data_IF_459824503662
#
_entry.id   IF_459824503662
#
_cell.length_a   1.000
_cell.length_b   1.000
_cell.length_c   1.000
_cell.angle_alpha   90.00
_cell.angle_beta   90.00
_cell.angle_gamma   90.00
#
_symmetry.space_group_name_H-M   'P 1'
#
loop_
_entity.id
_entity.type
_entity.pdbx_description
1 polymer ?
#
# COMPACT_ATOMS: atom_id res chain seq x y z
N UNK A 1 -28.39 13.86 -7.49
CA UNK A 1 -27.29 13.51 -8.35
C UNK A 1 -26.23 12.66 -7.60
N UNK A 2 -25.52 13.92 -6.82
CA UNK A 2 -24.02 13.51 -5.91
C UNK A 2 -23.89 12.04 -4.86
N UNK A 3 -25.28 12.13 -4.17
CA UNK A 3 -25.68 10.95 -3.43
C UNK A 3 -25.92 9.32 -3.96
N UNK A 4 -26.81 9.78 -5.60
CA UNK A 4 -27.38 8.14 -6.46
C UNK A 4 -25.43 8.18 -7.22
N UNK A 5 -24.72 8.64 -7.32
CA UNK A 5 -23.74 8.75 -7.91
C UNK A 5 -22.29 7.29 -6.93
N UNK A 6 -22.53 8.28 -5.63
CA UNK A 6 -21.62 7.93 -4.25
C UNK A 6 -22.06 6.08 -4.08
N UNK A 7 -23.34 5.97 -4.27
CA UNK A 7 -24.59 4.86 -4.10
C UNK A 7 -23.76 3.82 -5.12
N UNK A 8 -24.20 4.01 -6.03
CA UNK A 8 -23.58 2.75 -7.24
C UNK A 8 -22.32 3.04 -7.44
N UNK A 9 -21.45 3.65 -6.69
CA UNK A 9 -20.06 3.53 -7.09
C UNK A 9 -19.51 2.27 -5.87
N UNK A 10 -20.47 2.60 -4.17
CA UNK A 10 -20.39 1.79 -3.51
C UNK A 10 -20.63 0.35 -3.95
N UNK A 11 -22.00 0.65 -4.39
CA UNK A 11 -22.37 -0.76 -4.71
C UNK A 11 -21.56 -1.62 -5.67
N UNK A 12 -20.68 -1.01 -6.56
CA UNK A 12 -20.08 -1.85 -7.65
C UNK A 12 -18.70 -2.18 -6.49
N UNK A 13 -18.52 -1.44 -5.35
CA UNK A 13 -17.25 -1.88 -4.79
C UNK A 13 -17.62 -3.79 -4.13
N UNK A 14 -18.93 -3.54 -3.56
CA UNK A 14 -19.33 -4.36 -2.74
C UNK A 14 -19.41 -5.38 -3.47
N UNK A 15 -20.07 -5.52 -4.84
CA UNK A 15 -20.31 -6.30 -5.86
C UNK A 15 -19.21 -6.93 -6.54
N UNK A 16 -18.25 -6.36 -6.45
CA UNK A 16 -16.49 -6.69 -7.00
C UNK A 16 -16.21 -7.68 -5.76
N UNK A 17 -16.18 -7.07 -4.72
CA UNK A 17 -15.71 -7.89 -3.22
C UNK A 17 -16.57 -9.29 -2.20
N UNK A 18 -17.73 -9.08 -3.52
CA UNK A 18 -18.55 -10.41 -3.11
C UNK A 18 -18.39 -10.86 -4.03
N UNK A 19 -18.15 -10.94 -5.57
CA UNK A 19 -17.62 -11.74 -6.70
C UNK A 19 -16.27 -12.25 -6.32
N UNK A 20 -15.49 -11.82 -5.67
CA UNK A 20 -14.07 -11.89 -5.38
C UNK A 20 -14.08 -13.18 -4.35
N UNK A 21 -15.21 -12.87 -2.96
CA UNK A 21 -14.98 -13.99 -1.96
C UNK A 21 -16.06 -15.29 -2.78
N UNK A 22 -17.10 -15.44 -3.63
CA UNK A 22 -17.96 -16.00 -4.25
C UNK A 22 -17.11 -17.09 -5.17
N UNK A 23 -16.10 -16.12 -5.68
CA UNK A 23 -14.62 -17.19 -6.37
C UNK A 23 -14.13 -17.96 -5.74
N UNK A 24 -13.23 -17.15 -4.46
CA UNK A 24 -12.64 -17.99 -3.93
C UNK A 24 -13.50 -19.10 -2.80
N UNK A 25 -14.73 -18.69 -2.67
CA UNK A 25 -15.35 -19.71 -1.72
C UNK A 25 -16.04 -21.28 -2.58
N UNK A 26 -15.85 -20.99 -4.45
CA UNK A 26 -15.70 -21.83 -5.17
C UNK A 26 -14.77 -22.55 -5.19
N UNK A 27 -13.37 -22.09 -5.06
CA UNK A 27 -12.35 -22.44 -5.39
C UNK A 27 -12.22 -23.54 -4.48
N UNK A 28 -12.58 -23.12 -3.11
CA UNK A 28 -11.77 -23.85 -2.20
C UNK A 28 -13.23 -24.60 -1.82
N UNK A 29 -14.18 -24.75 -2.32
CA UNK A 29 -15.24 -25.79 -2.62
C UNK A 29 -14.63 -27.23 -3.37
N UNK A 30 -14.28 -26.58 -4.62
CA UNK A 30 -13.43 -27.69 -5.36
C UNK A 30 -12.20 -28.29 -5.01
N UNK A 31 -11.57 -28.08 -4.08
CA UNK A 31 -9.89 -28.18 -4.06
C UNK A 31 -9.87 -28.69 -2.68
N UNK A 32 -10.75 -28.72 -1.74
CA UNK A 32 -10.78 -29.08 -0.57
C UNK A 32 -11.44 -30.72 -0.38
N UNK A 33 -11.15 -31.65 0.33
CA UNK A 33 -11.51 -32.50 0.90
C UNK A 33 -12.61 -32.53 2.28
N UNK A 34 -12.31 -31.44 2.67
CA UNK A 34 -13.23 -30.88 3.98
C UNK A 34 -13.09 -29.17 4.18
N UNK A 35 -14.46 -28.80 3.17
CA UNK A 35 -14.49 -27.84 2.69
C UNK A 35 -15.20 -26.68 3.90
N UNK A 36 -15.86 -27.42 4.81
CA UNK A 36 -16.25 -26.87 6.03
C UNK A 36 -15.74 -26.17 6.79
N UNK A 37 -14.34 -26.94 7.31
CA UNK A 37 -13.01 -26.63 7.86
C UNK A 37 -12.67 -25.65 7.37
N UNK A 38 -12.12 -25.62 5.95
CA UNK A 38 -11.07 -24.34 5.11
C UNK A 38 -12.11 -23.11 4.85
N UNK A 39 -13.68 -23.20 5.10
CA UNK A 39 -14.41 -22.28 5.05
C UNK A 39 -14.38 -21.46 6.23
N UNK A 40 -14.62 -22.15 7.56
CA UNK A 40 -14.38 -21.83 8.80
C UNK A 40 -13.25 -21.14 9.17
N UNK A 41 -12.43 -21.92 8.75
CA UNK A 41 -10.90 -21.12 8.63
C UNK A 41 -10.92 -20.07 8.18
N UNK A 42 -10.89 -19.92 6.81
CA UNK A 42 -10.56 -18.28 6.11
C UNK A 42 -11.73 -17.43 7.26
N UNK A 43 -13.04 -17.66 7.09
CA UNK A 43 -14.23 -16.40 6.74
C UNK A 43 -13.84 -16.29 8.59
N UNK A 44 -13.96 -17.27 9.81
CA UNK A 44 -13.82 -17.17 10.93
C UNK A 44 -12.38 -17.04 11.80
N UNK A 45 -11.66 -17.57 11.28
CA UNK A 45 -10.43 -17.83 11.92
C UNK A 45 -9.77 -16.42 12.46
N UNK A 46 -9.75 -15.83 11.42
CA UNK A 46 -9.09 -14.24 12.35
C UNK A 46 -9.74 -13.68 12.95
N UNK A 47 -11.10 -14.18 13.45
CA UNK A 47 -11.80 -13.90 14.65
C UNK A 47 -11.87 -14.59 15.90
N UNK A 48 -11.47 -15.69 15.48
CA UNK A 48 -11.26 -16.92 16.61
C UNK A 48 -10.74 -16.74 18.00
N UNK A 49 -9.62 -15.87 17.70
CA UNK A 49 -9.27 -15.48 18.89
C UNK A 49 -8.44 -14.33 18.64
N UNK A 50 -8.25 -13.60 20.28
CA UNK A 50 -7.45 -12.49 20.16
C UNK A 50 -6.39 -12.47 19.54
N UNK A 51 -5.65 -13.44 19.75
CA UNK A 51 -4.19 -13.34 18.82
C UNK A 51 -4.33 -13.58 17.35
N UNK A 52 -5.05 -14.25 16.73
CA UNK A 52 -5.28 -14.15 15.17
C UNK A 52 -6.09 -12.85 14.86
N UNK A 53 -7.28 -12.00 15.63
CA UNK A 53 -7.03 -10.59 15.43
C UNK A 53 -6.39 -9.40 15.59
N UNK A 54 -5.46 -9.69 16.34
CA UNK A 54 -4.08 -9.15 16.54
C UNK A 54 -3.24 -9.01 15.42
N UNK A 55 -3.22 -10.26 14.81
CA UNK A 55 -2.42 -10.55 13.75
C UNK A 55 -3.07 -9.70 12.74
N UNK A 56 -4.33 -9.44 12.37
CA UNK A 56 -5.13 -8.88 11.46
C UNK A 56 -4.68 -7.70 11.54
N UNK A 57 -4.72 -6.85 12.95
CA UNK A 57 -4.41 -5.24 13.17
C UNK A 57 -2.69 -5.18 13.20
N UNK A 58 -2.24 -6.34 13.55
CA UNK A 58 -0.65 -6.07 13.09
C UNK A 58 -0.22 -6.19 11.55
N UNK A 59 -0.24 -6.93 10.49
CA UNK A 59 -0.50 -6.77 8.99
C UNK A 59 -0.77 -5.49 8.39
N UNK A 60 -1.96 -5.25 9.14
CA UNK A 60 -2.71 -3.66 8.60
C UNK A 60 -1.95 -2.81 8.43
N UNK A 61 -0.77 -2.82 9.76
CA UNK A 61 0.08 -1.55 10.17
C UNK A 61 1.10 -1.15 8.72
N UNK A 62 1.49 -1.97 8.07
CA UNK A 62 2.82 -1.90 7.25
C UNK A 62 1.98 -1.40 5.73
N UNK A 63 0.60 -1.54 5.46
CA UNK A 63 -0.53 -2.35 4.54
C UNK A 63 -1.30 -0.50 4.41
N UNK A 64 -1.06 0.24 5.62
CA UNK A 64 -1.76 1.33 5.40
C UNK A 64 -0.41 2.49 4.96
N UNK A 65 0.65 2.20 5.89
CA UNK A 65 2.03 3.05 5.10
C UNK A 65 2.73 2.72 3.63
N UNK A 66 2.28 1.54 3.09
CA UNK A 66 2.58 1.77 1.86
C UNK A 66 1.66 2.05 0.84
N UNK A 67 0.29 2.14 1.12
CA UNK A 67 -1.05 2.39 0.64
C UNK A 67 -1.33 3.76 0.48
N UNK A 68 -0.77 4.24 1.60
CA UNK A 68 -0.99 5.96 2.25
C UNK A 68 0.37 6.47 0.73
N UNK A 69 1.62 5.75 0.96
CA UNK A 69 2.54 6.23 -0.12
C UNK A 69 2.28 5.96 -1.33
N UNK A 70 1.75 5.01 -2.02
CA UNK A 70 1.37 4.45 -3.41
C UNK A 70 0.01 5.63 -3.56
N UNK A 71 -0.88 6.32 -2.49
CA UNK A 71 -2.02 6.47 -2.97
C UNK A 71 -1.63 8.19 -3.06
N UNK A 72 -0.51 8.91 -2.87
CA UNK A 72 -0.16 10.50 -2.97
C UNK A 72 -0.02 10.23 -4.27
N UNK A 73 1.37 9.17 -4.50
CA UNK A 73 2.08 9.05 -6.12
C UNK A 73 0.51 8.92 -7.17
N UNK A 74 -0.33 8.30 -6.66
CA UNK A 74 -1.55 7.72 -7.64
C UNK A 74 -2.32 9.31 -7.78
N UNK A 75 -2.32 9.83 -6.56
CA UNK A 75 -3.14 11.37 -7.03
C UNK A 75 -2.57 11.97 -7.57
N UNK A 76 -1.08 12.29 -7.96
CA UNK A 76 -0.41 12.97 -9.01
C UNK A 76 -0.64 12.17 -10.23
N UNK A 77 -1.12 11.56 -10.75
CA UNK A 77 -0.97 10.61 -11.56
C UNK A 77 0.47 9.99 -12.04
N UNK A 78 0.97 9.80 -11.15
CA UNK A 78 2.44 8.81 -11.10
C UNK A 78 2.56 7.39 -10.70
N UNK A 79 2.93 6.58 -11.60
CA UNK A 79 2.70 5.17 -11.37
C UNK A 79 4.10 4.43 -10.85
N UNK A 80 3.97 4.98 -9.84
CA UNK A 80 5.62 4.57 -8.77
C UNK A 80 5.08 3.67 -8.11
N UNK A 81 5.95 2.52 -8.70
CA UNK A 81 6.26 0.94 -7.67
C UNK A 81 7.24 0.64 -6.80
N UNK A 82 8.10 2.19 -6.60
CA UNK A 82 9.68 2.12 -5.79
C UNK A 82 8.81 1.95 -4.52
N UNK A 83 7.69 2.03 -3.98
CA UNK A 83 7.09 1.71 -2.64
C UNK A 83 7.59 0.92 -1.40
N UNK A 84 7.68 -0.81 -2.47
CA UNK A 84 8.47 -1.57 -2.14
C UNK A 84 10.14 -1.78 -1.80
N UNK A 85 11.01 -0.62 -2.33
CA UNK A 85 12.02 -0.64 -2.13
C UNK A 85 12.69 0.80 -1.10
N UNK A 86 11.85 1.01 -1.57
CA UNK A 86 11.43 2.83 0.01
C UNK A 86 11.74 1.64 0.92
N UNK A 87 10.56 1.29 1.52
CA UNK A 87 10.06 0.10 2.69
C UNK A 87 11.09 -0.59 2.90
N UNK A 88 11.75 -1.55 2.24
CA UNK A 88 12.48 -2.23 2.49
C UNK A 88 14.25 -1.57 2.67
N UNK A 89 14.64 -0.05 1.87
CA UNK A 89 15.55 0.40 2.33
C UNK A 89 15.09 1.37 3.96
N UNK A 90 14.22 2.26 3.89
CA UNK A 90 13.81 2.07 5.23
C UNK A 90 13.76 1.75 6.51
N UNK A 91 13.94 -0.16 6.22
CA UNK A 91 14.25 -1.08 7.34
C UNK A 91 15.67 -1.33 7.56
N UNK A 92 16.35 -1.53 6.41
CA UNK A 92 17.52 -1.22 6.55
C UNK A 92 18.51 -0.26 7.73
N UNK A 93 18.62 1.00 6.89
CA UNK A 93 19.34 1.79 7.35
C UNK A 93 18.67 2.23 8.66
N UNK A 94 17.06 1.86 9.03
CA UNK A 94 16.79 1.52 10.99
C UNK A 94 17.74 0.97 11.21
N UNK A 95 18.09 -0.30 10.84
CA UNK A 95 18.68 -1.06 11.58
C UNK A 95 19.84 -0.94 11.89
N UNK A 96 20.41 0.14 10.70
CA UNK A 96 22.00 0.63 11.15
C UNK A 96 21.72 1.67 12.62
N UNK A 97 20.86 2.86 12.33
CA UNK A 97 20.82 4.15 13.38
C UNK A 97 20.42 2.92 14.86
N UNK A 98 20.01 1.99 14.59
CA UNK A 98 19.12 1.60 15.58
C UNK A 98 20.22 0.70 16.48
N UNK A 99 20.86 0.34 16.17
CA UNK A 99 21.78 -0.70 16.41
C UNK A 99 23.61 0.18 16.74
N UNK A 100 23.53 0.92 15.69
CA UNK A 100 24.89 1.59 15.77
C UNK A 100 24.98 3.02 16.94
N UNK A 101 23.38 3.59 17.21
CA UNK A 101 23.68 4.93 18.01
C UNK A 101 22.56 5.10 18.79
N UNK A 102 23.68 5.10 20.46
CA UNK A 102 22.88 4.06 21.19
C UNK A 102 22.07 5.62 21.57
N UNK A 103 20.63 5.98 21.68
CA UNK A 103 19.72 6.77 22.17
C UNK A 103 18.66 6.59 23.16
N UNK A 104 18.74 7.44 23.91
CA UNK A 104 17.66 7.22 25.02
C UNK A 104 16.31 6.74 24.29
N UNK A 105 15.40 6.10 25.23
CA UNK A 105 14.33 5.32 24.47
C UNK A 105 13.36 5.97 23.92
N UNK A 106 13.12 7.30 24.55
CA UNK A 106 11.90 8.20 23.92
C UNK A 106 12.20 8.80 22.55
N UNK A 107 13.81 8.97 22.43
CA UNK A 107 14.13 9.54 21.00
C UNK A 107 14.90 8.58 19.76
N UNK A 108 14.75 7.70 20.43
CA UNK A 108 15.44 6.80 19.84
C UNK A 108 14.87 5.99 18.36
N UNK A 109 13.47 5.48 18.82
CA UNK A 109 12.54 5.37 18.06
C UNK A 109 11.96 6.20 17.08
N UNK A 110 12.22 7.30 17.26
CA UNK A 110 11.79 8.88 16.62
C UNK A 110 12.63 9.04 15.69
N UNK A 111 13.93 9.07 15.81
CA UNK A 111 15.36 9.35 14.78
C UNK A 111 14.98 8.46 14.14
N UNK A 112 14.88 7.01 14.28
CA UNK A 112 15.10 5.88 13.49
C UNK A 112 13.84 5.83 12.34
N UNK A 113 13.13 6.28 12.84
CA UNK A 113 11.45 6.50 11.71
C UNK A 113 11.89 7.77 10.76
N UNK A 114 12.43 8.40 11.11
CA UNK A 114 12.57 9.67 10.38
C UNK A 114 13.55 9.36 9.91
N UNK A 115 15.35 8.79 9.98
CA UNK A 115 16.08 8.83 9.16
C UNK A 115 15.90 7.78 8.09
N UNK A 116 14.85 6.51 8.28
CA UNK A 116 14.56 5.89 7.44
C UNK A 116 13.17 6.00 6.54
N UNK A 117 12.55 7.12 7.05
CA UNK A 117 11.60 8.13 6.05
C UNK A 117 12.55 8.73 4.88
N UNK A 118 13.58 9.38 5.53
CA UNK A 118 14.10 9.93 4.79
C UNK A 118 15.06 9.25 3.68
N UNK A 119 15.47 8.17 3.92
CA UNK A 119 15.96 7.07 3.36
C UNK A 119 14.82 6.44 1.94
N UNK A 120 13.80 6.32 2.18
CA UNK A 120 12.50 6.33 1.50
C UNK A 120 12.71 7.25 0.66
N UNK A 121 12.15 8.47 1.08
CA UNK A 121 12.43 9.70 -0.11
C UNK A 121 13.46 9.49 -0.66
N UNK A 122 14.45 9.68 -0.51
CA UNK A 122 15.44 9.56 -1.64
C UNK A 122 15.31 8.06 -2.47
N UNK A 123 15.22 6.92 -2.22
CA UNK A 123 14.98 5.80 -3.17
C UNK A 123 13.95 6.34 -4.14
N UNK A 124 12.44 6.91 -3.34
CA UNK A 124 11.64 7.09 -4.57
C UNK A 124 11.58 8.59 -5.49
N UNK A 125 12.77 9.59 -4.95
CA UNK A 125 13.30 10.24 -5.43
C UNK A 125 14.22 10.24 -6.83
N UNK A 126 14.73 9.39 -6.95
CA UNK A 126 15.68 8.95 -7.57
C UNK A 126 15.16 8.70 -9.20
N UNK A 127 13.66 8.04 -9.21
CA UNK A 127 13.17 7.57 -10.37
C UNK A 127 12.11 8.79 -10.71
N UNK A 128 11.57 9.80 -9.72
CA UNK A 128 11.17 10.95 -10.24
C UNK A 128 12.14 11.70 -11.00
N UNK A 129 13.34 12.01 -10.40
CA UNK A 129 14.41 13.12 -11.31
C UNK A 129 15.14 12.03 -12.59
N UNK A 130 14.57 11.06 -12.58
CA UNK A 130 14.90 10.53 -13.66
C UNK A 130 13.99 10.87 -14.74
N UNK A 131 12.39 10.70 -14.44
CA UNK A 131 11.08 10.76 -14.98
C UNK A 131 11.45 12.42 -15.32
N UNK A 132 11.51 13.47 -14.39
CA UNK A 132 10.98 15.01 -14.71
C UNK A 132 12.67 15.55 -15.88
N UNK A 133 13.67 14.80 -15.22
CA UNK A 133 14.81 15.49 -16.15
C UNK A 133 15.01 14.85 -17.46
N UNK A 134 15.31 13.46 -17.70
CA UNK A 134 15.11 12.28 -18.72
C UNK A 134 13.87 12.24 -19.53
N UNK A 135 12.72 12.13 -18.99
CA UNK A 135 11.46 11.69 -19.41
C UNK A 135 11.32 10.20 -19.16
N UNK A 136 12.07 9.48 -18.22
CA UNK A 136 12.41 7.81 -18.15
C UNK A 136 11.10 7.41 -17.21
N UNK A 137 10.66 6.24 -18.17
CA UNK A 137 9.27 5.36 -17.49
C UNK A 137 9.76 5.84 -15.76
N UNK A 138 8.91 6.11 -15.37
CA UNK A 138 8.82 6.08 -13.85
C UNK A 138 8.39 4.43 -12.83
N UNK A 139 7.67 3.93 -13.74
CA UNK A 139 7.31 2.21 -13.60
C UNK A 139 8.87 1.57 -14.00
N UNK A 140 8.86 1.86 -14.93
CA UNK A 140 10.25 0.45 -15.07
C UNK A 140 11.81 1.41 -13.89
N UNK A 141 12.02 2.53 -14.16
CA UNK A 141 13.43 3.07 -13.25
C UNK A 141 12.44 2.73 -11.20
N UNK A 142 11.62 2.63 -10.96
CA UNK A 142 11.55 2.37 -9.69
C UNK A 142 11.17 1.07 -9.68
N UNK A 143 11.11 0.06 -10.81
CA UNK A 143 11.29 -1.56 -10.43
C UNK A 143 12.31 -2.13 -10.95
N UNK A 144 13.31 -1.28 -11.32
CA UNK A 144 14.58 -1.69 -11.16
C UNK A 144 15.60 -1.26 -9.92
N UNK A 145 15.24 0.00 -9.17
CA UNK A 145 15.35 0.75 -7.91
C UNK A 145 15.03 -0.16 -6.93
N UNK A 146 13.53 -0.93 -7.16
CA UNK A 146 13.50 -2.12 -6.07
C UNK A 146 14.72 -3.04 -6.13
N UNK A 147 14.77 -3.93 -7.00
CA UNK A 147 16.14 -4.85 -6.95
C UNK A 147 17.41 -4.11 -6.18
N UNK A 148 17.75 -2.90 -6.98
CA UNK A 148 18.90 -2.42 -6.58
C UNK A 148 18.91 -2.15 -4.56
N UNK A 149 17.50 -1.56 -4.28
CA UNK A 149 17.17 -1.65 -3.08
C UNK A 149 17.34 -2.93 -2.66
N UNK A 150 16.97 -3.98 -2.83
CA UNK A 150 17.18 -5.26 -2.15
C UNK A 150 18.46 -5.78 -2.04
N UNK A 151 19.41 -6.02 -3.45
CA UNK A 151 20.30 -6.27 -3.30
C UNK A 151 21.41 -5.46 -2.39
N UNK A 152 21.66 -4.02 -2.55
CA UNK A 152 22.44 -3.56 -1.94
C UNK A 152 21.89 -3.34 0.13
N UNK A 153 20.68 -3.25 0.01
CA UNK A 153 20.30 -3.66 1.59
C UNK A 153 20.99 -4.93 1.94
N UNK A 154 20.70 -6.36 1.79
CA UNK A 154 21.44 -7.35 2.15
C UNK A 154 22.94 -7.23 2.16
N UNK A 155 23.30 -6.34 0.88
CA UNK A 155 24.93 -6.43 0.95
C UNK A 155 24.99 -6.21 2.11
N UNK A 156 24.80 -4.33 2.65
CA UNK A 156 24.85 -3.73 4.15
C UNK A 156 24.39 -4.62 5.20
N UNK A 157 23.56 -5.52 5.00
CA UNK A 157 23.36 -5.99 6.17
C UNK A 157 24.48 -7.05 6.48
N UNK A 158 24.25 -8.12 5.29
CA UNK A 158 25.25 -9.17 5.90
C UNK A 158 26.46 -8.66 6.20
N UNK A 159 27.09 -7.95 5.22
CA UNK A 159 28.78 -7.23 5.64
C UNK A 159 29.17 -6.41 7.01
N UNK A 160 27.99 -5.66 7.60
CA UNK A 160 28.43 -4.82 8.65
C UNK A 160 27.33 -5.00 9.81
N UNK A 161 25.76 -5.99 9.38
CA UNK A 161 25.60 -5.97 10.89
C UNK A 161 24.96 -7.38 11.10
N UNK A 162 25.81 -8.34 10.51
CA UNK A 162 25.43 -9.67 10.42
C UNK A 162 25.92 -10.11 11.89
N UNK A 163 24.87 -10.90 12.69
CA UNK A 163 25.01 -11.62 13.86
C UNK A 163 25.63 -12.93 13.83
N UNK A 164 27.18 -12.78 13.48
CA UNK A 164 27.70 -14.24 13.73
C UNK A 164 27.45 -15.47 14.88
N UNK A 165 26.75 -15.31 16.21
CA UNK A 165 26.57 -16.30 16.65
C UNK A 165 24.76 -16.37 16.38
N UNK A 166 24.40 -16.33 15.92
CA UNK A 166 23.18 -16.28 15.02
C UNK A 166 23.24 -17.49 14.04
N UNK A 167 22.22 -18.75 14.13
CA UNK A 167 22.03 -19.78 13.31
C UNK A 167 21.52 -19.19 11.62
N UNK A 168 20.62 -18.27 11.53
CA UNK A 168 20.54 -17.46 10.69
C UNK A 168 20.73 -16.39 10.16
N UNK A 169 20.81 -16.22 8.77
CA UNK A 169 21.57 -14.81 8.54
C UNK A 169 20.74 -13.54 9.04
N UNK A 170 20.88 -12.86 9.74
CA UNK A 170 20.10 -11.95 10.36
C UNK A 170 21.22 -10.75 11.13
N UNK A 171 20.37 -9.41 11.18
CA UNK A 171 20.96 -8.73 12.08
C UNK A 171 21.51 -8.78 13.36
N UNK A 172 21.85 -8.08 14.25
CA UNK A 172 21.97 -8.23 15.69
C UNK A 172 20.73 -7.64 15.89
N UNK A 173 19.97 -8.30 17.36
CA UNK A 173 19.04 -7.28 17.95
C UNK A 173 19.09 -6.00 18.01
N UNK A 174 17.78 -5.68 18.28
CA UNK A 174 17.57 -4.26 18.05
C UNK A 174 17.52 -3.77 19.81
N UNK A 175 18.55 -2.61 20.51
CA UNK A 175 18.37 -2.69 21.85
C UNK A 175 16.89 -2.31 21.90
N UNK A 176 16.57 -2.12 23.68
CA UNK A 176 15.47 -2.24 24.16
C UNK A 176 15.13 -0.61 24.10
N UNK A 177 15.53 0.19 24.01
CA UNK A 177 15.17 1.51 23.90
C UNK A 177 15.07 1.93 22.26
N UNK A 178 15.11 0.79 21.46
CA UNK A 178 14.29 1.31 19.49
C UNK A 178 13.05 0.73 19.54
N UNK A 179 13.04 -0.03 19.82
CA UNK A 179 11.56 -1.12 20.21
C UNK A 179 10.22 -0.40 20.46
N UNK A 180 9.42 -0.60 19.34
CA UNK A 180 7.99 -0.01 19.74
C UNK A 180 7.16 -1.19 20.95
N UNK A 181 6.41 -0.29 21.66
CA UNK A 181 5.74 -0.89 23.10
C UNK A 181 4.89 -1.44 22.18
N UNK A 182 3.95 -3.18 22.43
CA UNK A 182 2.75 -4.03 22.16
C UNK A 182 1.72 -3.17 23.30
N UNK A 183 0.74 -2.68 22.45
CA UNK A 183 -0.29 -2.44 23.04
C UNK A 183 -1.55 -2.76 23.51
N UNK A 184 -1.42 -4.32 22.77
CA UNK A 184 -2.63 -5.38 23.14
C UNK A 184 -1.93 -6.24 23.94
N UNK A 185 -2.23 -6.62 25.28
CA UNK A 185 -1.50 -8.22 26.03
C UNK A 185 -2.38 -9.31 24.68
N UNK A 186 -1.05 -10.28 24.71
CA UNK A 186 -0.87 -11.27 24.35
C UNK A 186 -1.07 -11.46 22.43
N UNK A 187 -0.66 -9.95 22.04
CA UNK A 187 -0.73 -9.75 20.60
C UNK A 187 0.74 -9.36 20.16
N UNK A 188 0.43 -9.01 19.32
CA UNK A 188 2.10 -8.50 18.71
C UNK A 188 1.83 -7.22 17.58
N UNK A 189 0.30 -6.75 18.30
CA UNK A 189 0.07 -4.98 17.81
C UNK A 189 0.60 -4.10 18.09
N UNK A 190 1.39 -3.54 17.74
CA UNK A 190 2.53 -2.60 18.70
C UNK A 190 2.40 -0.74 17.99
N UNK A 191 3.10 -0.07 18.85
CA UNK A 191 2.35 1.53 18.93
C UNK A 191 2.51 1.79 17.63
N UNK A 192 3.18 1.33 16.16
CA UNK A 192 2.80 1.63 15.02
C UNK A 192 1.49 1.41 14.40
N UNK A 193 0.68 0.87 15.11
CA UNK A 193 -1.19 1.34 14.50
C UNK A 193 -1.06 2.33 15.07
N UNK A 194 -1.09 3.10 16.33
CA UNK A 194 -1.44 4.44 16.42
C UNK A 194 -0.63 5.66 15.61
N UNK A 195 0.53 5.51 15.64
CA UNK A 195 1.47 5.84 14.40
C UNK A 195 0.75 5.61 13.04
N UNK A 196 0.03 4.80 12.44
CA UNK A 196 -0.79 4.48 10.96
C UNK A 196 -1.59 5.25 11.49
N UNK A 197 -2.40 5.19 12.10
CA UNK A 197 -3.78 5.55 11.99
C UNK A 197 -3.19 7.84 12.32
N UNK A 198 -2.71 8.00 12.66
CA UNK A 198 -1.66 9.77 12.49
C UNK A 198 -1.69 10.02 11.28
N UNK A 199 -0.60 9.06 10.59
CA UNK A 199 -0.54 9.05 9.44
C UNK A 199 -2.07 9.56 8.51
N UNK A 200 -2.53 8.75 8.33
CA UNK A 200 -3.58 8.53 7.62
C UNK A 200 -4.14 10.15 7.92
N UNK A 201 -4.25 10.44 9.12
CA UNK A 201 -5.07 11.71 9.40
C UNK A 201 -4.26 12.93 8.97
N UNK A 202 -2.88 12.46 9.26
CA UNK A 202 -2.20 13.81 8.54
C UNK A 202 -2.12 13.80 6.85
N UNK A 203 -2.23 12.44 6.41
CA UNK A 203 -2.13 12.82 5.10
C UNK A 203 -3.62 13.46 4.42
N UNK A 204 -4.92 12.85 4.97
CA UNK A 204 -6.17 13.49 4.63
C UNK A 204 -5.93 14.95 5.23
N UNK A 205 -5.83 15.37 6.09
CA UNK A 205 -5.29 17.04 6.11
C UNK A 205 -4.42 17.31 4.99
N UNK A 206 -3.47 17.05 4.63
CA UNK A 206 -2.61 17.78 4.01
C UNK A 206 -3.46 17.34 2.46
N UNK A 207 -3.68 16.36 2.23
CA UNK A 207 -4.44 15.48 0.90
C UNK A 207 -5.60 17.14 0.28
N UNK A 208 -6.45 17.30 1.33
CA UNK A 208 -7.48 17.89 1.41
C UNK A 208 -7.51 19.56 1.73
N UNK A 209 -6.74 19.60 3.04
CA UNK A 209 -6.29 21.50 3.52
C UNK A 209 -5.53 21.88 3.11
N UNK A 210 -4.69 21.48 2.33
CA UNK A 210 -3.57 22.18 2.09
C UNK A 210 -2.84 22.56 0.70
N UNK A 211 -2.69 23.69 0.56
CA UNK A 211 -2.20 24.08 -1.32
C UNK A 211 -1.60 22.66 -1.85
N UNK A 212 -0.54 22.54 -0.96
CA UNK A 212 -0.09 21.58 -1.95
C UNK A 212 -1.05 19.93 -2.11
N UNK A 213 -1.63 19.84 -1.84
CA UNK A 213 -2.26 18.36 -1.74
C UNK A 213 -3.65 18.84 -3.17
N UNK A 214 -3.73 20.29 -3.18
CA UNK A 214 -4.64 20.84 -3.73
C UNK A 214 -3.70 20.86 -5.41
N UNK A 215 -2.58 20.96 -5.38
CA UNK A 215 -1.57 21.29 -6.60
C UNK A 215 -1.83 19.72 -7.17
N UNK A 216 -1.13 18.51 -6.10
CA UNK A 216 -1.48 17.20 -6.49
C UNK A 216 -2.59 16.72 -7.42
N UNK A 217 -3.70 16.83 -6.64
CA UNK A 217 -4.94 16.72 -7.33
C UNK A 217 -5.08 17.26 -8.77
N UNK A 218 -5.00 18.57 -8.97
CA UNK A 218 -4.93 19.11 -10.16
C UNK A 218 -4.07 18.19 -11.24
N UNK A 219 -3.04 18.44 -10.60
CA UNK A 219 -1.82 17.83 -11.74
C UNK A 219 -2.30 16.22 -11.98
N UNK A 220 -3.11 15.69 -11.39
CA UNK A 220 -3.13 14.30 -11.01
C UNK A 220 -4.41 14.01 -12.41
N UNK A 221 -4.91 14.97 -12.04
CA UNK A 221 -6.35 15.39 -13.23
C UNK A 221 -6.32 16.05 -14.79
N UNK A 222 -5.44 16.52 -14.39
CA UNK A 222 -5.02 17.11 -16.00
C UNK A 222 -3.77 17.54 -15.54
N UNK A 223 -2.77 17.17 -15.96
CA UNK A 223 -0.99 17.71 -15.97
C UNK A 223 -1.18 19.28 -17.02
N UNK A 224 -1.68 19.49 -18.24
CA UNK A 224 -1.37 20.54 -18.81
C UNK A 224 -2.33 21.68 -18.51
N UNK A 225 -3.69 21.54 -18.03
CA UNK A 225 -4.46 22.43 -17.60
C UNK A 225 -3.39 23.21 -16.37
N UNK A 226 -3.12 21.91 -15.00
CA UNK A 226 -2.60 22.44 -13.93
C UNK A 226 -0.82 23.66 -14.26
N UNK A 227 -0.48 23.54 -15.44
CA UNK A 227 0.26 23.81 -16.18
C UNK A 227 0.13 25.24 -16.66
N UNK A 228 -0.74 25.29 -17.64
CA UNK A 228 -1.57 26.83 -17.64
C UNK A 228 -2.51 27.95 -16.77
N UNK A 229 -2.43 27.02 -15.93
CA UNK A 229 -2.84 27.57 -14.22
C UNK A 229 -1.75 28.16 -13.42
N UNK A 230 -0.26 27.59 -14.07
CA UNK A 230 0.89 28.28 -13.37
C UNK A 230 1.36 27.30 -12.11
N UNK A 231 0.71 26.15 -12.17
CA UNK A 231 1.40 24.85 -11.47
C UNK A 231 2.94 24.56 -11.94
N UNK A 232 3.72 24.16 -10.97
CA UNK A 232 4.75 23.54 -11.22
C UNK A 232 4.91 22.56 -11.62
N UNK A 233 4.27 21.68 -12.69
CA UNK A 233 4.09 20.33 -12.28
C UNK A 233 5.25 18.90 -11.88
N UNK A 234 6.51 19.65 -12.32
CA UNK A 234 7.70 18.98 -12.28
C UNK A 234 7.90 18.65 -10.84
N UNK A 235 7.59 20.13 -10.02
CA UNK A 235 7.93 19.85 -8.57
C UNK A 235 6.92 19.46 -8.16
N UNK A 236 5.68 19.10 -7.89
CA UNK A 236 4.70 18.50 -7.76
C UNK A 236 4.81 16.78 -8.06
N UNK A 237 5.27 16.91 -9.06
CA UNK A 237 5.72 15.06 -9.16
C UNK A 237 6.87 14.34 -8.49
N UNK A 238 7.75 15.57 -8.28
CA UNK A 238 8.96 15.16 -7.34
C UNK A 238 7.95 15.00 -5.98
N UNK A 239 7.80 16.47 -5.37
CA UNK A 239 7.33 16.02 -4.28
C UNK A 239 5.99 15.05 -3.76
N UNK A 240 5.97 14.82 -4.63
CA UNK A 240 4.34 13.58 -4.40
C UNK A 240 5.04 11.78 -4.05
N UNK A 241 6.38 11.85 -5.48
CA UNK A 241 7.26 10.64 -5.18
C UNK A 241 7.74 10.94 -3.70
N UNK A 242 8.61 12.11 -3.04
CA UNK A 242 9.66 12.40 -1.93
C UNK A 242 8.46 12.03 -1.13
N UNK A 243 7.12 12.71 -1.00
CA UNK A 243 6.35 12.56 0.45
C UNK A 243 6.14 10.89 0.34
N UNK A 244 6.08 10.05 -0.59
CA UNK A 244 5.06 8.75 -0.96
C UNK A 244 6.27 7.90 -0.10
N UNK A 245 7.49 8.22 -0.86
CA UNK A 245 8.65 7.25 0.05
C UNK A 245 9.23 7.63 1.20
N UNK A 246 8.71 8.83 1.59
CA UNK A 246 8.97 9.15 3.16
C UNK A 246 8.29 8.23 3.88
N UNK A 247 6.89 8.16 3.56
CA UNK A 247 6.44 7.80 4.40
C UNK A 247 5.73 5.72 4.22
N UNK A 248 6.81 5.45 2.78
CA UNK A 248 7.07 3.36 2.98
C UNK A 248 8.12 3.88 3.79
N UNK A 249 9.15 4.55 3.89
CA UNK A 249 10.39 4.27 4.28
C UNK A 249 10.29 4.05 6.13
N UNK A 250 9.12 5.25 6.20
CA UNK A 250 9.02 5.42 7.68
C UNK A 250 8.35 3.67 8.21
N UNK A 251 7.42 3.51 7.24
CA UNK A 251 6.53 2.27 7.42
C UNK A 251 7.60 0.96 7.60
N UNK A 252 8.47 0.93 6.42
CA UNK A 252 9.82 0.01 7.25
C UNK A 252 10.28 -0.22 8.10
N UNK A 253 10.59 1.03 8.73
CA UNK A 253 11.24 1.51 10.39
C UNK A 253 10.15 1.06 11.16
N UNK A 254 9.08 1.09 11.03
CA UNK A 254 7.81 0.87 12.20
C UNK A 254 7.69 -0.21 12.34
N UNK A 255 8.18 -1.34 10.78
CA UNK A 255 7.59 -2.91 10.55
C UNK A 255 8.53 -3.21 11.73
N UNK A 256 9.69 -2.99 11.05
CA UNK A 256 11.46 -3.46 11.81
C UNK A 256 11.53 -3.59 13.22
N UNK A 257 11.17 -1.95 13.68
CA UNK A 257 11.11 -1.78 15.19
C UNK A 257 10.12 -2.47 16.20
N UNK A 258 8.51 -2.45 15.71
CA UNK A 258 7.13 -2.80 16.27
C UNK A 258 7.42 -4.56 16.59
N UNK A 259 7.70 -5.10 15.36
CA UNK A 259 7.37 -6.61 14.57
C UNK A 259 8.56 -7.59 14.72
N UNK A 260 9.77 -7.10 14.43
CA UNK A 260 10.62 -7.64 13.41
C UNK A 260 11.20 -8.19 14.76
N UNK A 261 12.15 -6.41 14.89
CA UNK A 261 13.24 -6.76 16.15
C UNK A 261 14.29 -6.76 15.48
N UNK A 262 14.91 -7.46 14.87
CA UNK A 262 15.99 -7.59 14.19
C UNK A 262 15.72 -7.89 12.50
N UNK A 263 16.32 -7.36 11.56
CA UNK A 263 16.44 -7.45 10.45
C UNK A 263 17.07 -9.12 10.22
N UNK A 264 16.17 -9.89 9.72
CA UNK A 264 15.94 -11.10 8.75
C UNK A 264 16.26 -11.01 7.65
N UNK A 265 17.28 -12.16 6.83
CA UNK A 265 17.20 -12.44 5.24
C UNK A 265 15.99 -13.15 4.76
N UNK A 266 15.20 -12.35 3.96
CA UNK A 266 14.41 -12.44 2.96
C UNK A 266 14.72 -13.26 1.43
N UNK A 267 14.38 -13.85 1.11
CA UNK A 267 14.46 -14.77 -0.02
C UNK A 267 14.09 -13.53 -1.18
N UNK A 268 13.05 -12.80 -0.98
CA UNK A 268 12.67 -11.53 -1.92
C UNK A 268 12.15 -10.40 -1.29
N UNK A 269 11.91 -9.28 -1.64
CA UNK A 269 10.91 -8.56 -1.21
C UNK A 269 9.68 -8.78 -0.51
N UNK A 270 9.54 -8.35 0.82
CA UNK A 270 8.34 -8.45 1.66
C UNK A 270 6.86 -8.51 1.02
N UNK A 271 7.03 -8.08 -0.25
CA UNK A 271 5.62 -7.43 -1.27
C UNK A 271 4.51 -6.34 -0.51
N UNK A 272 4.94 -6.06 0.54
CA UNK A 272 4.37 -4.53 0.77
C UNK A 272 3.54 -3.08 0.15
N UNK A 273 4.71 -2.95 -0.79
CA UNK A 273 4.91 -2.36 -1.81
C UNK A 273 3.77 -2.18 -2.70
N UNK A 274 3.74 -3.74 -2.97
CA UNK A 274 2.64 -4.53 -4.35
C UNK A 274 1.58 -4.37 -4.09
N UNK A 275 1.19 -4.80 -2.53
CA UNK A 275 -0.26 -4.10 -1.41
C UNK A 275 -0.23 -3.60 -1.62
N UNK A 276 0.62 -2.55 -1.51
CA UNK A 276 -0.03 -0.95 -0.69
C UNK A 276 -0.90 -0.55 -2.33
N UNK A 277 -0.05 -0.78 -3.52
CA UNK A 277 -1.05 -0.54 -4.69
C UNK A 277 -2.53 -0.36 -4.61
N UNK A 278 -2.61 -1.97 -4.41
CA UNK A 278 -3.59 -2.80 -3.70
C UNK A 278 -5.03 -2.28 -3.05
N UNK A 279 -4.04 -1.80 -1.70
CA UNK A 279 -4.75 -0.87 -1.26
C UNK A 279 -5.11 0.23 -1.49
N UNK A 280 -4.50 1.23 -1.98
CA UNK A 280 -4.88 2.55 -2.52
C UNK A 280 -5.80 2.13 -3.66
N UNK A 281 -5.91 1.53 -4.63
CA UNK A 281 -6.83 1.88 -5.86
C UNK A 281 -7.94 0.92 -5.02
N UNK A 282 -8.07 0.06 -3.85
CA UNK A 282 -9.32 -0.04 -2.99
C UNK A 282 -9.94 0.85 -2.66
N UNK A 283 -8.88 2.07 -1.93
CA UNK A 283 -9.80 3.03 -0.96
C UNK A 283 -9.65 4.25 -1.74
N UNK A 284 -9.50 4.10 -3.48
CA UNK A 284 -10.08 4.71 -4.13
C UNK A 284 -8.81 6.45 -4.25
N UNK A 285 -7.99 6.31 -4.12
CA UNK A 285 -6.90 6.92 -3.65
C UNK A 285 -7.18 8.07 -2.33
N UNK A 286 -8.06 7.59 -1.82
CA UNK A 286 -8.79 8.59 -0.71
C UNK A 286 -7.71 8.28 0.66
N UNK A 287 -6.99 8.62 1.35
CA UNK A 287 -6.28 8.60 2.94
C UNK A 287 -7.46 7.55 3.71
N UNK A 288 -8.64 8.36 4.00
CA UNK A 288 -9.77 8.16 4.93
C UNK A 288 -10.02 6.72 4.75
N UNK A 289 -10.28 6.17 3.46
CA UNK A 289 -10.02 4.54 3.05
C UNK A 289 -9.26 3.70 3.19
N UNK A 290 -7.86 4.32 3.59
CA UNK A 290 -7.05 3.38 3.49
C UNK A 290 -6.79 2.53 4.48
N UNK A 291 -7.37 2.88 5.76
CA UNK A 291 -7.32 1.86 6.67
C UNK A 291 -8.45 0.56 6.79
N UNK A 292 -9.60 1.12 6.05
CA UNK A 292 -10.68 0.03 5.80
C UNK A 292 -10.29 -1.00 4.93
N UNK A 293 -9.06 -0.15 3.36
CA UNK A 293 -8.68 -1.38 2.62
C UNK A 293 -7.50 -1.67 2.95
N UNK A 294 -6.82 -1.62 4.18
CA UNK A 294 -5.96 -2.10 4.52
C UNK A 294 -6.11 -3.35 5.85
N UNK A 295 -7.42 -2.97 6.15
CA UNK A 295 -7.86 -4.13 7.16
C UNK A 295 -8.55 -5.15 6.30
N UNK A 296 -9.42 -4.78 5.12
CA UNK A 296 -10.03 -5.77 4.25
C UNK A 296 -9.05 -6.81 3.86
N UNK A 297 -8.16 -6.05 3.34
CA UNK A 297 -6.59 -6.88 2.54
C UNK A 297 -6.23 -7.95 3.62
N UNK A 298 -5.81 -7.55 4.93
CA UNK A 298 -4.89 -8.08 6.22
C UNK A 298 -5.57 -9.45 6.51
N UNK A 299 -6.86 -8.77 6.61
CA UNK A 299 -8.37 -10.26 7.10
C UNK A 299 -8.52 -11.30 6.08
N UNK A 300 -8.09 -10.89 4.70
CA UNK A 300 -7.84 -12.22 3.59
C UNK A 300 -6.61 -13.07 4.23
N UNK A 301 -5.66 -12.11 3.78
CA UNK A 301 -4.52 -12.87 4.55
C UNK A 301 -4.28 -13.70 5.51
N UNK A 302 -4.47 -13.12 6.30
CA UNK A 302 -4.75 -13.96 8.00
C UNK A 302 -5.54 -14.86 7.93
N UNK A 303 -6.88 -14.91 7.44
CA UNK A 303 -7.95 -15.72 7.14
C UNK A 303 -7.19 -17.17 5.93
N UNK A 304 -6.31 -16.47 4.90
CA UNK A 304 -5.88 -17.54 3.96
C UNK A 304 -4.87 -18.12 4.54
N UNK A 305 -3.86 -17.57 5.24
CA UNK A 305 -2.83 -18.17 6.14
C UNK A 305 -3.41 -19.81 7.30
N UNK A 306 -4.57 -18.88 8.10
CA UNK A 306 -4.83 -19.87 8.65
C UNK A 306 -5.66 -21.03 8.18
N UNK A 307 -6.62 -21.46 6.98
CA UNK A 307 -7.16 -21.58 6.25
C UNK A 307 -5.81 -22.79 6.07
N UNK A 308 -4.43 -22.62 5.42
CA UNK A 308 -3.83 -23.86 4.78
C UNK A 308 -3.17 -23.94 5.97
N UNK A 309 -3.09 -23.76 7.09
CA UNK A 309 -2.65 -24.65 8.70
C UNK A 309 -3.65 -25.18 9.10
N UNK A 310 -4.83 -24.95 8.91
CA UNK A 310 -6.44 -26.25 9.66
C UNK A 310 -7.14 -26.80 9.03
N UNK A 311 -6.65 -26.96 7.61
CA UNK A 311 -6.85 -27.29 6.26
C UNK A 311 -5.92 -28.36 5.89
N UNK A 312 -6.42 -28.67 4.71
CA UNK A 312 -5.90 -29.68 3.62
C UNK A 312 -5.67 -28.89 2.31
N UNK A 313 -5.74 -27.47 2.57
CA UNK A 313 -5.34 -26.23 1.49
C UNK A 313 -4.32 -26.24 1.34
N UNK A 314 -3.37 -26.64 0.18
CA UNK A 314 -1.91 -26.42 -0.42
C UNK A 314 -1.60 -24.61 -0.41
N UNK A 315 -0.61 -24.27 0.74
CA UNK A 315 0.09 -22.58 0.27
C UNK A 315 -0.02 -21.86 -1.13
N UNK A 316 0.20 -22.99 -1.81
CA UNK A 316 0.09 -23.02 -3.45
C UNK A 316 -1.20 -22.41 -4.20
N UNK A 317 -2.24 -23.08 -3.76
CA UNK A 317 -3.80 -22.74 -4.29
C UNK A 317 -4.25 -21.52 -3.06
N UNK A 318 -4.13 -21.26 -1.67
CA UNK A 318 -3.77 -20.16 -1.17
C UNK A 318 -3.28 -18.96 -1.95
N UNK A 319 -2.00 -19.13 -2.29
CA UNK A 319 -1.74 -17.91 -3.14
C UNK A 319 -2.38 -18.06 -3.99
N UNK A 320 -2.79 -18.61 -5.01
CA UNK A 320 -3.93 -18.62 -6.18
C UNK A 320 -5.00 -17.85 -5.82
N UNK A 321 -6.19 -18.39 -5.11
CA UNK A 321 -7.03 -17.67 -4.46
C UNK A 321 -7.07 -16.10 -3.92
N UNK A 322 -5.68 -15.89 -3.21
CA UNK A 322 -5.09 -14.44 -2.59
C UNK A 322 -5.01 -13.55 -4.28
N UNK A 323 -4.53 -14.30 -4.87
CA UNK A 323 -4.18 -13.54 -6.36
C UNK A 323 -5.23 -12.92 -7.29
N UNK A 324 -6.49 -14.48 -7.55
CA UNK A 324 -7.75 -13.96 -8.01
C UNK A 324 -8.63 -12.90 -7.91
N UNK A 325 -8.47 -12.79 -6.31
CA UNK A 325 -9.29 -12.07 -4.98
C UNK A 325 -8.95 -10.54 -5.80
N UNK A 326 -7.19 -10.34 -5.76
CA UNK A 326 -6.77 -9.26 -5.58
C UNK A 326 -6.90 -8.47 -7.40
N UNK A 327 -6.58 -9.51 -8.32
CA UNK A 327 -7.18 -9.02 -9.68
C UNK A 327 -8.41 -9.06 -9.52
N UNK A 328 -8.91 -9.86 -9.64
CA UNK A 328 -10.86 -9.26 -9.45
C UNK A 328 -10.92 -7.64 -8.38
N UNK A 329 -10.47 -7.14 -7.69
CA UNK A 329 -10.77 -6.17 -6.83
C UNK A 329 -10.17 -4.85 -7.20
N UNK A 330 -9.01 -4.92 -8.07
CA UNK A 330 -8.39 -3.99 -8.79
C UNK A 330 -8.82 -3.59 -10.14
N UNK A 331 -9.77 -4.80 -11.11
CA UNK A 331 -10.18 -4.87 -12.26
C UNK A 331 -11.83 -4.02 -11.27
N UNK A 332 -12.05 -3.91 -10.64
CA UNK A 332 -12.88 -2.94 -10.20
C UNK A 332 -12.55 -1.71 -10.35
N UNK A 333 -11.79 -1.56 -9.92
CA UNK A 333 -11.21 -0.23 -9.75
C UNK A 333 -10.95 0.41 -11.21
N UNK A 334 -10.51 -0.19 -12.09
CA UNK A 334 -10.01 -0.02 -13.66
C UNK A 334 -11.36 0.21 -14.60
N UNK A 335 -12.45 -0.30 -13.85
CA UNK A 335 -13.39 -0.47 -14.78
C UNK A 335 -14.05 1.14 -14.75
N UNK A 336 -14.19 2.30 -13.84
CA UNK A 336 -14.14 3.19 -13.55
C UNK A 336 -13.91 4.24 -14.99
N UNK A 337 -12.91 3.87 -15.24
CA UNK A 337 -12.04 4.94 -16.31
C UNK A 337 -12.78 4.67 -17.64
N UNK A 338 -13.61 3.29 -17.91
CA UNK A 338 -14.25 2.84 -18.96
C UNK A 338 -15.54 3.02 -18.90
N UNK A 339 -15.83 3.11 -17.93
CA UNK A 339 -17.58 4.28 -17.46
C UNK A 339 -17.75 5.06 -18.16
N UNK A 340 -16.66 6.18 -17.40
CA UNK A 340 -16.76 7.12 -17.55
C UNK A 340 -16.76 7.51 -19.01
N UNK A 341 -15.65 6.95 -20.19
CA UNK A 341 -15.81 6.81 -21.37
C UNK A 341 -16.71 6.82 -21.96
N UNK A 342 -17.68 5.51 -21.64
CA UNK A 342 -18.90 5.10 -22.00
C UNK A 342 -19.94 6.34 -22.05
N UNK A 343 -20.12 6.49 -20.67
CA UNK A 343 -21.25 7.79 -20.26
C UNK A 343 -20.76 8.87 -21.28
N UNK A 344 -19.67 9.37 -21.39
CA UNK A 344 -19.62 10.61 -21.91
C UNK A 344 -19.68 10.38 -23.17
N UNK A 345 -19.28 9.31 -23.74
CA UNK A 345 -19.53 8.99 -25.51
C UNK A 345 -21.33 8.89 -25.77
N UNK A 346 -21.68 8.48 -24.75
CA UNK A 346 -23.47 8.40 -24.97
C UNK A 346 -23.89 9.61 -25.14
N UNK A 347 -23.40 10.45 -24.22
CA UNK A 347 -24.08 12.01 -23.74
C UNK A 347 -23.45 12.55 -25.18
N UNK A 348 -22.76 12.54 -25.36
CA UNK A 348 -22.20 13.14 -27.00
C UNK A 348 -22.56 13.04 -28.34
N UNK A 349 -23.51 11.53 -28.07
CA UNK A 349 -24.63 11.15 -29.33
C UNK A 349 -25.83 11.94 -28.83
N UNK A 350 -26.41 11.63 -27.95
CA UNK A 350 -27.66 12.27 -27.16
C UNK A 350 -27.29 13.68 -27.81
N UNK A 351 -26.32 15.28 -27.53
CA UNK A 351 -26.33 16.34 -28.10
C UNK A 351 -26.07 16.13 -29.58
N UNK A 352 -25.68 15.54 -30.11
CA UNK A 352 -25.60 14.96 -31.32
C UNK A 352 -27.18 14.95 -32.18
N UNK A 353 -27.55 13.98 -31.66
CA UNK A 353 -29.49 13.48 -32.10
C UNK A 353 -29.68 14.84 -31.78
N UNK A 354 -29.48 15.17 -30.99
CA UNK A 354 -30.41 16.25 -30.43
C UNK A 354 -30.50 18.56 -31.08
N UNK A 355 -28.69 18.10 -31.54
CA UNK A 355 -28.66 19.53 -32.63
C UNK A 355 -29.20 18.74 -34.16
N UNK A 356 -29.37 17.74 -34.70
CA UNK A 356 -29.94 17.35 -36.10
C UNK A 356 -31.48 17.67 -35.76
N UNK A 357 -32.24 16.73 -34.89
CA UNK A 357 -33.21 17.57 -34.59
C UNK A 357 -33.86 18.77 -34.73
N UNK A 358 -33.14 19.51 -33.91
CA UNK A 358 -33.49 21.17 -33.88
C UNK A 358 -33.43 21.65 -35.25
N UNK A 359 -32.00 21.19 -36.04
CA UNK A 359 -32.07 21.38 -37.20
C UNK A 359 -33.27 21.17 -38.75
N UNK A 360 -33.82 20.09 -38.45
CA UNK A 360 -34.89 19.28 -38.92
C UNK A 360 -36.47 20.38 -38.78
N UNK A 361 -36.20 21.26 -37.85
CA UNK A 361 -37.24 21.72 -37.13
C UNK A 361 -37.43 23.01 -37.69
N UNK A 362 -36.06 23.69 -37.88
CA UNK A 362 -36.30 24.66 -38.31
C UNK A 362 -35.65 25.30 -40.02
N UNK A 363 -35.88 24.21 -40.53
CA UNK A 363 -35.89 24.05 -42.63
C UNK A 363 -37.52 23.49 -43.00
#
# INVERSE_FOLDING_TARGET
>A
MKNKKLAFESLRTVLAVAISLVIALVTILLVSDVPGVALKAFLFGPLDSMRHFGNVLEMMIPLIFTGLAVGIMFQADQFNLGAEGAFFMGAVVSSFVAILWPMPAFIHPVVTILIGGLTGAVFCGIPALLKVKWGASELVSSLMFNYIAFFFGLYLINYFLRDPNAGAMVSYLLPATAKLPYIIPNTRVHFGLIIALLAVAAMYFFNYRTRWGYKNRLTGFNSLFAEYAGIKTAAVVISAQLIGGFIAGAGGSIELLGLYRRFSWTAQLPGYGWSGVIVAILARRNPAYIPLAAFFLAYLRIGADLMSRQSDVQNEIVAIIQGVMIVLIAAAGFLEKAQYKMVFRDATKDLADTGNKIQEVEG
#
